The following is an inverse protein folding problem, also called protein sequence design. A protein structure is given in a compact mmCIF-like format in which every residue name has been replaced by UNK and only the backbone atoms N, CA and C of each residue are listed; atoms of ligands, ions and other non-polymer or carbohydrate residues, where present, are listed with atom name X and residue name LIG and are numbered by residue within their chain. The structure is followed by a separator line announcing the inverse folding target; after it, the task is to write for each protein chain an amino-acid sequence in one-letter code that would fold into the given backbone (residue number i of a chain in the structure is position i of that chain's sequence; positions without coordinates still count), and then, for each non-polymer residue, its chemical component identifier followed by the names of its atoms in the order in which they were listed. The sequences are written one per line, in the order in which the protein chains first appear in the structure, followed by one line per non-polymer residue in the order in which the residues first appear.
data_IF_898332618810
#
_entry.id   IF_898332618810
#
_cell.length_a   1.000
_cell.length_b   1.000
_cell.length_c   1.000
_cell.angle_alpha   90.00
_cell.angle_beta   90.00
_cell.angle_gamma   90.00
#
_symmetry.space_group_name_H-M   'P 1'
#
loop_
_entity.id
_entity.type
_entity.pdbx_description
1 polymer ?
#
# COMPACT_ATOMS: atom_id res chain seq x y z
N UNK A 1 -32.62 -20.08 -5.60
CA UNK A 1 -31.46 -20.53 -5.25
C UNK A 1 -30.19 -20.00 -5.91
N UNK A 2 -29.84 -18.96 -5.76
CA UNK A 2 -28.44 -18.38 -5.94
C UNK A 2 -28.29 -17.00 -5.05
N UNK A 3 -27.87 -17.05 -4.02
CA UNK A 3 -28.07 -15.86 -2.70
C UNK A 3 -27.32 -14.99 -3.45
N UNK A 4 -27.93 -13.28 -3.52
CA UNK A 4 -27.32 -12.27 -3.86
C UNK A 4 -25.75 -12.54 -2.80
N UNK A 5 -24.73 -11.98 -3.54
CA UNK A 5 -23.62 -11.59 -2.69
C UNK A 5 -23.73 -10.12 -2.74
N UNK A 6 -24.09 -9.87 -2.11
CA UNK A 6 -23.62 -8.03 -2.05
C UNK A 6 -22.45 -7.91 -1.49
N UNK A 7 -21.38 -7.65 -2.85
CA UNK A 7 -19.49 -7.93 -2.57
C UNK A 7 -19.57 -6.15 -1.81
N UNK A 8 -19.43 -6.55 -0.94
CA UNK A 8 -19.32 -5.20 0.54
C UNK A 8 -18.42 -4.54 -0.72
N UNK A 9 -18.10 -3.35 -1.52
CA UNK A 9 -17.50 -2.70 -1.52
C UNK A 9 -16.28 -1.88 -1.00
N UNK A 10 -15.76 -2.41 0.38
CA UNK A 10 -14.63 -2.20 1.02
C UNK A 10 -13.74 -2.75 1.13
N UNK A 11 -13.84 -3.97 -0.27
CA UNK A 11 -12.27 -4.93 -0.13
C UNK A 11 -11.22 -4.20 -0.74
N UNK A 12 -10.45 -3.77 0.21
CA UNK A 12 -9.11 -3.25 -0.32
C UNK A 12 -8.01 -4.51 -0.77
N UNK A 13 -7.62 -4.43 -1.38
CA UNK A 13 -6.83 -5.56 -2.13
C UNK A 13 -5.69 -5.36 -1.55
N UNK A 14 -5.24 -5.96 -0.44
CA UNK A 14 -3.91 -6.44 0.63
C UNK A 14 -3.96 -7.53 -0.30
N UNK A 15 -3.40 -7.91 -1.06
CA UNK A 15 -2.57 -9.39 -1.39
C UNK A 15 -3.81 -10.76 -1.94
N UNK A 16 -2.99 -11.87 -2.09
CA UNK A 16 -3.58 -12.98 -2.18
C UNK A 16 -4.26 -13.56 -1.01
N UNK A 17 -4.25 -12.86 0.57
CA UNK A 17 -4.50 -12.97 1.41
C UNK A 17 -5.90 -13.22 2.31
N UNK A 18 -6.64 -14.00 2.62
CA UNK A 18 -7.77 -13.81 3.60
C UNK A 18 -7.35 -12.76 4.76
N UNK A 19 -7.36 -11.51 4.78
CA UNK A 19 -6.73 -10.87 5.78
C UNK A 19 -8.68 -10.58 6.65
N UNK A 20 -8.23 -10.08 7.95
CA UNK A 20 -9.63 -10.30 8.64
C UNK A 20 -9.71 -8.61 9.07
N UNK A 21 -10.79 -8.11 9.14
CA UNK A 21 -11.05 -6.77 9.30
C UNK A 21 -10.43 -6.14 10.26
N UNK A 22 -9.89 -6.88 11.51
CA UNK A 22 -9.11 -6.25 12.42
C UNK A 22 -8.09 -6.61 11.92
N UNK A 23 -7.22 -7.04 11.05
CA UNK A 23 -5.82 -7.43 10.77
C UNK A 23 -5.64 -5.89 9.37
N UNK A 24 -6.61 -5.30 8.86
CA UNK A 24 -6.82 -4.53 7.89
C UNK A 24 -7.08 -3.27 8.19
N UNK A 25 -7.95 -3.12 9.39
CA UNK A 25 -7.77 -1.71 10.59
C UNK A 25 -6.23 -1.67 11.55
N UNK A 26 -5.75 -2.67 11.69
CA UNK A 26 -4.26 -2.18 12.19
C UNK A 26 -3.66 -2.24 10.94
N UNK A 27 -4.10 -2.56 9.80
CA UNK A 27 -2.48 -2.34 8.73
C UNK A 27 -2.71 -0.70 8.26
N UNK A 28 -4.47 0.19 8.38
CA UNK A 28 -4.27 1.41 7.86
C UNK A 28 -3.71 2.04 8.64
N UNK A 29 -4.04 1.73 9.96
CA UNK A 29 -3.48 2.40 11.03
C UNK A 29 -2.22 2.38 10.82
N UNK A 30 -1.37 1.18 10.62
CA UNK A 30 0.11 1.61 10.85
C UNK A 30 0.95 2.12 9.36
N UNK A 31 -0.25 2.36 8.36
CA UNK A 31 -0.30 3.25 7.23
C UNK A 31 -0.34 4.84 7.21
N UNK A 32 -1.15 4.91 7.81
CA UNK A 32 -1.69 6.11 8.40
C UNK A 32 -0.86 7.13 9.35
N UNK A 33 -0.27 6.13 10.50
CA UNK A 33 0.53 7.05 11.47
C UNK A 33 1.79 6.65 11.32
N UNK A 34 2.29 5.73 10.50
CA UNK A 34 4.14 5.31 10.80
C UNK A 34 4.48 5.42 9.07
N UNK A 35 3.86 4.90 8.17
CA UNK A 35 4.84 4.80 6.82
C UNK A 35 4.27 5.75 5.86
N UNK A 36 3.48 6.30 5.83
CA UNK A 36 2.81 7.56 5.24
C UNK A 36 3.43 8.74 5.56
N UNK A 37 3.31 9.07 6.73
CA UNK A 37 4.19 10.25 7.07
C UNK A 37 5.91 10.13 6.78
N UNK A 38 6.08 8.81 7.40
CA UNK A 38 8.04 8.55 7.16
C UNK A 38 8.19 9.16 5.80
N UNK A 39 7.47 8.22 4.48
CA UNK A 39 7.49 8.37 3.13
C UNK A 39 7.51 10.00 2.89
N UNK A 40 6.34 10.30 3.31
CA UNK A 40 6.38 12.09 2.98
C UNK A 40 7.30 12.89 3.64
N UNK A 41 7.52 12.65 4.47
CA UNK A 41 8.74 13.92 5.52
C UNK A 41 10.66 13.23 4.78
N UNK A 42 10.36 12.18 3.80
CA UNK A 42 11.82 11.49 3.26
C UNK A 42 10.94 12.45 1.92
N UNK A 43 9.92 12.98 1.67
CA UNK A 43 9.96 13.98 0.36
C UNK A 43 9.69 12.57 -0.96
N UNK A 44 9.32 11.75 -0.59
CA UNK A 44 8.90 10.61 -1.86
C UNK A 44 7.85 10.53 -2.00
N UNK A 45 6.98 11.06 -2.01
CA UNK A 45 5.20 11.06 -1.36
C UNK A 45 4.47 12.21 -0.92
N UNK A 46 3.33 12.87 -1.95
CA UNK A 46 2.52 13.75 -0.63
C UNK A 46 1.70 13.18 -0.52
N UNK A 47 1.26 13.11 0.70
CA UNK A 47 -0.36 12.62 1.05
C UNK A 47 -1.55 13.55 1.54
N UNK A 48 -2.33 13.35 0.68
CA UNK A 48 -3.78 14.05 1.36
C UNK A 48 -4.33 13.47 2.32
N UNK A 49 -4.13 14.17 3.75
CA UNK A 49 -5.02 13.68 4.28
C UNK A 49 -6.75 13.72 4.45
N UNK A 50 -6.90 14.95 3.77
CA UNK A 50 -8.24 15.23 3.75
C UNK A 50 -9.05 14.05 2.68
N UNK A 51 -8.31 13.80 1.66
CA UNK A 51 -8.60 12.90 0.95
C UNK A 51 -8.68 11.52 0.47
N UNK A 52 -7.02 11.54 1.35
CA UNK A 52 -6.47 10.11 1.05
C UNK A 52 -6.19 9.58 -0.06
N UNK A 53 -5.42 10.55 -0.37
CA UNK A 53 -4.87 10.24 -1.77
C UNK A 53 -2.89 10.16 -1.28
N UNK A 54 -2.31 9.35 -2.58
CA UNK A 54 -0.88 9.40 -2.51
C UNK A 54 -0.53 9.94 -3.53
N UNK A 55 0.29 10.68 -3.49
CA UNK A 55 0.93 11.10 -5.02
C UNK A 55 2.17 11.50 -5.06
N UNK A 56 2.76 11.29 -6.18
CA UNK A 56 4.37 11.38 -6.03
C UNK A 56 4.92 13.01 -5.46
N UNK A 57 6.30 12.58 -4.51
CA UNK A 57 6.65 13.87 -3.81
C UNK A 57 7.83 14.44 -4.92
N UNK A 58 8.30 15.57 -5.06
CA UNK A 58 9.63 15.70 -5.07
C UNK A 58 10.62 15.02 -5.21
N UNK A 59 11.15 14.46 -4.17
CA UNK A 59 12.27 12.96 -4.34
C UNK A 59 11.58 11.81 -5.00
N UNK A 60 10.62 11.59 -5.97
CA UNK A 60 10.19 9.92 -5.72
C UNK A 60 11.17 9.22 -6.75
N UNK A 61 11.68 10.33 -7.77
CA UNK A 61 12.82 9.69 -8.69
C UNK A 61 14.31 9.40 -8.26
N UNK A 62 14.31 9.63 -7.09
CA UNK A 62 15.48 8.86 -6.40
C UNK A 62 15.29 7.78 -6.20
N UNK A 63 14.21 7.16 -5.84
CA UNK A 63 14.12 5.92 -5.13
C UNK A 63 13.20 5.20 -6.49
N UNK A 64 12.61 5.54 -7.70
CA UNK A 64 12.33 4.97 -8.36
C UNK A 64 13.01 3.87 -8.93
N UNK A 65 14.18 4.02 -9.38
CA UNK A 65 14.77 2.90 -9.99
C UNK A 65 14.95 1.83 -8.98
N UNK A 66 15.11 1.86 -7.88
CA UNK A 66 15.39 0.90 -6.68
C UNK A 66 13.60 0.26 -6.72
N UNK A 67 12.53 0.95 -6.82
CA UNK A 67 11.20 0.66 -6.75
C UNK A 67 11.20 -0.44 -7.86
N UNK A 68 11.25 0.01 -9.33
CA UNK A 68 11.32 -0.34 -10.81
C UNK A 68 12.02 -2.02 -10.94
N UNK A 69 13.33 -1.93 -10.58
CA UNK A 69 13.95 -3.08 -10.20
C UNK A 69 13.59 -3.85 -9.18
N UNK A 70 12.47 -3.73 -7.91
CA UNK A 70 12.35 -4.60 -7.42
C UNK A 70 10.73 -5.29 -8.29
N UNK A 71 9.90 -4.81 -8.94
CA UNK A 71 8.87 -4.67 -9.55
C UNK A 71 9.17 -5.51 -10.52
N UNK A 72 10.08 -5.66 -11.63
CA UNK A 72 10.97 -6.02 -12.87
C UNK A 72 11.19 -7.41 -12.36
N UNK A 73 11.89 -7.51 -10.93
CA UNK A 73 12.84 -8.77 -10.70
C UNK A 73 11.71 -9.69 -9.25
N UNK A 74 10.45 -9.29 -9.36
CA UNK A 74 9.65 -9.39 -8.13
C UNK A 74 10.10 -11.35 -7.64
N UNK A 75 10.23 -12.04 -9.19
CA UNK A 75 10.21 -13.59 -8.68
C UNK A 75 11.55 -14.21 -7.97
N UNK A 76 12.31 -13.08 -8.07
CA UNK A 76 14.01 -13.23 -7.81
C UNK A 76 14.35 -12.35 -6.55
N UNK A 77 13.26 -11.87 -5.57
CA UNK A 77 13.37 -11.32 -4.55
C UNK A 77 13.59 -12.43 -3.62
N UNK A 78 14.15 -12.36 -2.51
CA UNK A 78 14.19 -13.13 -1.47
C UNK A 78 12.92 -12.84 -0.62
N UNK A 79 12.07 -13.97 -0.52
CA UNK A 79 11.49 -14.21 0.23
C UNK A 79 10.53 -13.65 1.74
N UNK A 80 11.92 -13.08 2.22
CA UNK A 80 12.17 -11.92 3.62
C UNK A 80 11.83 -10.41 3.33
N UNK A 81 11.62 -10.16 1.67
CA UNK A 81 11.32 -8.92 1.03
C UNK A 81 9.75 -8.53 0.53
N UNK A 82 9.00 -9.84 0.21
CA UNK A 82 7.51 -10.22 -0.27
C UNK A 82 6.68 -10.36 0.87
#
# INVERSE_FOLDING_TARGET
MLDHNPEDDSKLYIGDTETTDEELEALLTEMEHTHLPLLEDYGFINWDRDTHEVTKGPQFDEIRPLLELMVNHRDELPENWI
#
